data_IF_298075372941
#
_entry.id   IF_298075372941
#
_cell.length_a   1.000
_cell.length_b   1.000
_cell.length_c   1.000
_cell.angle_alpha   90.00
_cell.angle_beta   90.00
_cell.angle_gamma   90.00
#
_symmetry.space_group_name_H-M   'P 1'
#
loop_
_entity.id
_entity.type
_entity.pdbx_description
1 polymer ?
#
# COMPACT_ATOMS: atom_id res chain seq x y z
N UNK A 1 0.36 -1.63 -18.63
CA UNK A 1 0.42 -1.67 -16.91
C UNK A 1 0.93 -0.63 -16.45
N UNK A 2 0.17 -0.38 -15.17
CA UNK A 2 0.82 0.80 -14.96
C UNK A 2 1.23 -0.06 -12.98
N UNK A 3 2.17 0.75 -12.26
CA UNK A 3 2.96 0.63 -11.31
C UNK A 3 2.94 1.90 -10.45
N UNK A 4 2.32 1.29 -9.02
CA UNK A 4 2.10 2.17 -8.68
C UNK A 4 3.51 1.44 -6.84
N UNK A 5 4.08 2.49 -6.16
CA UNK A 5 4.56 2.66 -5.23
C UNK A 5 4.32 3.29 -4.17
N UNK A 6 4.06 2.28 -2.72
CA UNK A 6 3.34 2.69 -2.00
C UNK A 6 4.18 2.92 -0.70
N UNK A 7 4.45 4.25 0.06
CA UNK A 7 5.59 4.38 1.22
C UNK A 7 4.51 4.84 2.02
N UNK A 8 4.60 3.87 2.98
CA UNK A 8 3.40 3.42 4.41
C UNK A 8 3.91 3.66 5.30
N UNK A 9 3.54 4.96 5.88
CA UNK A 9 3.89 5.49 7.33
C UNK A 9 2.64 4.45 8.58
N UNK A 10 3.36 4.27 9.38
CA UNK A 10 2.01 4.04 10.32
C UNK A 10 2.52 4.32 11.98
N UNK A 11 1.35 4.66 12.79
CA UNK A 11 1.44 5.20 13.96
C UNK A 11 2.01 3.73 14.70
N UNK A 12 3.21 4.38 15.66
CA UNK A 12 3.74 3.66 16.71
C UNK A 12 2.56 2.84 17.75
N UNK A 13 3.29 1.47 18.04
CA UNK A 13 2.28 0.19 18.48
C UNK A 13 0.45 -0.14 17.85
N UNK A 14 0.75 0.50 16.28
CA UNK A 14 -0.64 0.23 15.63
C UNK A 14 -0.06 -0.68 14.73
N UNK A 15 0.93 -1.70 14.87
CA UNK A 15 1.43 -2.59 13.84
C UNK A 15 0.49 -3.77 13.68
N UNK A 16 -0.21 -4.33 14.40
CA UNK A 16 -1.04 -5.01 14.72
C UNK A 16 -2.40 -5.07 14.12
N UNK A 17 -2.78 -3.73 13.97
CA UNK A 17 -4.15 -3.09 13.58
C UNK A 17 -3.72 -3.25 11.74
N UNK A 18 -2.55 -2.25 11.35
CA UNK A 18 -1.97 -2.44 10.49
C UNK A 18 -2.11 -3.84 9.48
N UNK A 19 -1.67 -4.48 10.39
CA UNK A 19 -1.21 -6.25 9.79
C UNK A 19 -2.90 -6.60 9.58
N UNK A 20 -3.30 -6.29 10.32
CA UNK A 20 -5.13 -6.85 10.26
C UNK A 20 -5.77 -6.38 8.67
N UNK A 21 -5.64 -5.23 8.70
CA UNK A 21 -6.12 -4.41 7.80
C UNK A 21 -5.48 -4.70 6.00
N UNK A 22 -4.21 -5.08 6.20
CA UNK A 22 -3.18 -5.77 4.95
C UNK A 22 -4.46 -7.10 4.33
N UNK A 23 -4.28 -7.98 5.42
CA UNK A 23 -5.10 -9.41 5.63
C UNK A 23 -6.44 -9.10 4.94
N UNK A 24 -7.21 -8.03 4.95
CA UNK A 24 -8.55 -8.17 4.30
C UNK A 24 -8.63 -7.19 3.11
N UNK A 25 -7.23 -6.70 3.12
CA UNK A 25 -7.18 -5.76 1.39
C UNK A 25 -6.55 -6.44 0.52
N UNK A 26 -5.25 -6.71 0.82
CA UNK A 26 -4.24 -7.23 -0.25
C UNK A 26 -5.37 -8.48 -1.09
N UNK A 27 -5.88 -9.46 -0.48
CA UNK A 27 -6.23 -10.33 -1.64
C UNK A 27 -7.25 -9.97 -2.41
N UNK A 28 -7.98 -8.92 -2.43
CA UNK A 28 -9.20 -8.11 -3.35
C UNK A 28 -8.08 -7.51 -4.53
N UNK A 29 -6.53 -7.28 -4.28
CA UNK A 29 -6.01 -7.00 -5.43
C UNK A 29 -5.99 -7.68 -6.67
N UNK A 30 -5.75 -9.35 -6.47
CA UNK A 30 -5.84 -10.62 -7.46
C UNK A 30 -7.97 -10.05 -7.99
N UNK A 31 -8.51 -9.64 -7.51
CA UNK A 31 -10.24 -9.85 -8.23
C UNK A 31 -10.33 -8.75 -9.30
N UNK A 32 -9.35 -7.74 -8.65
CA UNK A 32 -9.28 -6.21 -9.88
C UNK A 32 -8.33 -6.54 -10.72
N UNK A 33 -7.25 -7.26 -11.25
CA UNK A 33 -6.17 -7.56 -11.97
C UNK A 33 -5.16 -6.29 -11.70
N UNK A 34 -4.48 -6.40 -9.89
CA UNK A 34 -4.11 -5.79 -9.17
C UNK A 34 -2.60 -7.22 -8.66
N UNK A 35 -1.59 -7.22 -8.69
CA UNK A 35 -0.25 -7.81 -8.15
C UNK A 35 0.12 -7.09 -7.00
N UNK A 36 0.25 -7.51 -6.04
CA UNK A 36 0.93 -7.37 -4.96
C UNK A 36 2.80 -7.70 -5.62
N UNK A 37 3.52 -6.82 -6.22
CA UNK A 37 5.04 -7.27 -6.45
C UNK A 37 6.28 -7.63 -5.11
N UNK A 38 5.99 -6.26 -4.47
CA UNK A 38 7.46 -6.75 -3.83
C UNK A 38 5.84 -6.02 -2.43
N UNK A 39 6.64 -6.46 -1.40
CA UNK A 39 6.48 -5.92 0.09
C UNK A 39 7.93 -5.45 0.72
N UNK A 40 8.16 -4.54 1.16
CA UNK A 40 9.62 -4.44 1.98
C UNK A 40 9.62 -4.08 3.13
N UNK A 41 9.99 -4.00 4.00
CA UNK A 41 10.04 -3.39 5.21
C UNK A 41 11.23 -2.82 5.47
N UNK A 42 12.02 -1.47 4.89
CA UNK A 42 13.17 -1.80 5.07
C UNK A 42 13.87 -1.14 6.44
N UNK A 43 14.88 -1.38 6.66
CA UNK A 43 16.02 -1.14 7.59
C UNK A 43 16.07 0.28 7.76
N UNK A 44 16.99 0.54 9.09
CA UNK A 44 17.44 2.56 9.04
C UNK A 44 18.53 2.63 8.00
N UNK A 45 19.48 1.55 7.68
CA UNK A 45 20.14 1.73 6.70
C UNK A 45 19.93 1.90 5.15
N UNK A 46 18.61 1.23 5.06
CA UNK A 46 18.48 1.36 3.64
C UNK A 46 17.42 2.98 3.28
N UNK A 47 17.47 3.88 3.76
CA UNK A 47 16.93 4.99 3.74
C UNK A 47 18.10 6.16 4.04
N UNK A 48 18.63 6.43 2.61
CA UNK A 48 19.83 7.32 2.37
C UNK A 48 19.70 8.60 2.53
N UNK A 49 18.30 9.38 2.47
CA UNK A 49 17.69 10.53 3.02
C UNK A 49 16.48 10.57 3.36
N UNK A 50 16.11 11.68 4.38
CA UNK A 50 15.43 11.43 4.99
C UNK A 50 14.33 12.45 4.68
N UNK A 51 14.19 12.97 3.21
CA UNK A 51 13.22 14.01 2.79
C UNK A 51 11.95 13.42 2.90
N UNK A 52 11.49 11.96 2.79
CA UNK A 52 10.22 11.29 3.07
C UNK A 52 10.18 10.74 4.15
N UNK A 53 10.84 10.66 5.03
CA UNK A 53 11.31 9.57 6.32
C UNK A 53 12.09 8.47 6.27
N UNK A 54 11.28 7.73 7.39
CA UNK A 54 11.34 6.24 7.32
C UNK A 54 9.98 5.19 7.01
N UNK A 55 9.85 4.99 6.23
CA UNK A 55 8.34 4.30 5.76
C UNK A 55 8.61 3.12 6.66
N UNK A 56 7.70 2.42 7.18
CA UNK A 56 7.39 0.93 7.99
C UNK A 56 7.19 0.00 6.92
N UNK A 57 6.40 0.58 5.55
CA UNK A 57 6.20 -0.80 4.54
C UNK A 57 6.61 0.18 3.23
N UNK A 58 7.18 -0.58 2.05
CA UNK A 58 6.77 -0.25 1.08
C UNK A 58 6.31 -1.24 0.17
N UNK A 59 5.27 -0.90 -0.54
CA UNK A 59 4.86 -1.60 -2.11
C UNK A 59 5.03 -1.22 -3.24
N UNK A 60 5.35 -2.66 -4.01
CA UNK A 60 5.46 -2.43 -5.22
C UNK A 60 4.00 -2.91 -6.00
N UNK A 61 2.79 -2.19 -6.61
CA UNK A 61 1.80 -2.99 -6.51
C UNK A 61 1.46 -2.74 -8.10
N UNK A 62 1.29 -3.31 -9.38
CA UNK A 62 1.07 -3.20 -10.48
C UNK A 62 -0.83 -3.59 -10.75
N UNK A 63 -1.10 -2.93 -11.65
CA UNK A 63 -2.34 -2.79 -12.28
C UNK A 63 -2.49 -3.32 -13.76
N UNK A 64 -3.43 -4.11 -14.47
CA UNK A 64 -3.46 -3.89 -15.91
C UNK A 64 -3.48 -2.52 -16.61
N UNK A 65 -4.80 -1.48 -15.87
CA UNK A 65 -4.85 -0.46 -16.79
C UNK A 65 -5.52 0.55 -15.29
N UNK A 66 -5.60 1.78 -15.35
CA UNK A 66 -5.70 2.92 -14.70
C UNK A 66 -7.47 2.58 -14.07
N UNK A 67 -8.19 1.61 -14.93
CA UNK A 67 -9.36 1.53 -14.41
C UNK A 67 -9.64 0.16 -13.33
N UNK A 68 -8.87 -0.48 -13.37
CA UNK A 68 -8.35 -2.07 -12.60
C UNK A 68 -7.95 -1.62 -11.11
N UNK A 69 -6.82 -0.17 -11.19
CA UNK A 69 -6.62 0.23 -9.68
C UNK A 69 -8.17 1.28 -9.12
N UNK A 70 -8.65 1.78 -9.98
CA UNK A 70 -10.09 2.62 -9.52
C UNK A 70 -11.02 1.70 -8.89
N UNK A 71 -11.29 0.80 -9.78
CA UNK A 71 -11.96 -0.42 -9.21
C UNK A 71 -11.32 -1.01 -7.88
N UNK A 72 -10.64 -1.89 -7.36
CA UNK A 72 -10.04 -1.99 -6.44
C UNK A 72 -9.71 -0.87 -5.31
N UNK A 73 -9.82 0.11 -5.64
CA UNK A 73 -9.65 1.63 -4.65
C UNK A 73 -11.36 1.90 -4.11
N UNK A 74 -12.07 1.55 -5.11
CA UNK A 74 -13.60 1.85 -4.83
C UNK A 74 -14.13 0.26 -4.31
N UNK A 75 -13.72 -0.99 -4.33
CA UNK A 75 -14.36 -1.73 -4.07
C UNK A 75 -15.47 -1.44 -2.54
N UNK A 76 -16.57 -2.15 -2.13
CA UNK A 76 -17.16 -2.03 -0.89
C UNK A 76 -16.50 -3.05 -0.09
N UNK A 77 -16.19 -4.18 -0.22
CA UNK A 77 -14.91 -5.28 0.72
C UNK A 77 -14.00 -4.25 1.20
N UNK A 78 -13.13 -3.58 0.16
CA UNK A 78 -12.03 -2.65 1.01
C UNK A 78 -12.40 -1.88 1.70
N UNK A 79 -13.35 -0.76 1.31
CA UNK A 79 -14.28 0.00 1.81
C UNK A 79 -14.68 0.01 3.06
N UNK A 80 -15.45 -1.41 3.82
CA UNK A 80 -15.34 -1.47 5.44
C UNK A 80 -14.79 -1.61 6.12
N UNK A 81 -13.22 -1.88 5.47
CA UNK A 81 -11.75 -2.01 6.52
C UNK A 81 -11.29 -0.92 6.79
N UNK A 82 -11.60 0.67 5.97
CA UNK A 82 -10.73 1.84 5.49
C UNK A 82 -10.22 2.04 7.16
N UNK A 83 -11.41 2.08 8.56
CA UNK A 83 -11.40 2.38 9.42
C UNK A 83 -10.01 2.13 10.78
N UNK A 84 -9.67 0.82 10.16
CA UNK A 84 -8.61 0.09 10.41
C UNK A 84 -7.53 0.92 9.90
N UNK A 85 -7.03 1.36 8.51
CA UNK A 85 -6.40 1.93 7.91
C UNK A 85 -6.33 3.56 8.58
N UNK A 86 -6.96 4.17 8.86
CA UNK A 86 -7.66 5.45 9.40
C UNK A 86 -6.65 5.38 10.94
N UNK A 87 -7.30 4.36 11.49
CA UNK A 87 -6.81 4.06 13.06
C UNK A 87 -5.07 3.60 12.94
N UNK A 88 -4.23 3.19 11.73
CA UNK A 88 -3.10 2.56 12.23
C UNK A 88 -2.16 3.13 11.72
N UNK A 89 -3.04 3.64 10.02
CA UNK A 89 -1.61 4.79 9.64
C UNK A 89 -1.60 6.32 9.62
N UNK A 90 0.00 7.03 9.62
CA UNK A 90 -0.09 7.77 9.88
C UNK A 90 -0.16 9.04 8.58
N UNK A 91 0.65 7.93 7.16
CA UNK A 91 0.31 8.76 6.29
C UNK A 91 0.70 7.41 5.04
N UNK A 92 0.42 7.88 3.93
CA UNK A 92 0.79 7.17 2.98
C UNK A 92 0.97 8.23 1.25
N UNK A 93 2.28 7.81 0.99
CA UNK A 93 2.65 8.63 -0.35
C UNK A 93 2.61 7.52 -1.90
N UNK A 94 1.75 7.74 -2.47
CA UNK A 94 0.99 6.92 -3.59
C UNK A 94 2.29 7.49 -4.90
N UNK A 95 2.74 6.82 -5.42
CA UNK A 95 3.58 7.39 -6.47
C UNK A 95 2.94 6.33 -7.93
N UNK A 96 2.74 6.75 -8.93
CA UNK A 96 2.20 6.45 -9.82
C UNK A 96 3.64 6.04 -10.91
N UNK A 97 3.66 5.13 -11.70
CA UNK A 97 4.74 4.86 -12.58
C UNK A 97 4.77 3.70 -13.53
N UNK A 98 5.62 4.51 -14.99
CA UNK A 98 5.72 2.94 -15.82
C UNK A 98 6.60 2.18 -16.00
N UNK A 99 6.88 1.12 -16.06
CA UNK A 99 8.26 0.56 -16.77
C UNK A 99 8.40 1.01 -18.47
N UNK A 100 9.92 1.15 -18.67
CA UNK A 100 10.24 1.25 -19.78
C UNK A 100 10.84 0.14 -20.17
#
# INVERSE_FOLDING_TARGET
MIYYTQLIFIKEGQESSFHFFEDQVLPLLKQHNGELIYRIRPSVSSVVATTLGHPYEIHLVTFLDRKSFESYRDDPQRLKHMHLKDESVERIILIEGNAL
#
